data_IF_671471279358
#
_entry.id   IF_671471279358
#
_cell.length_a   1.000
_cell.length_b   1.000
_cell.length_c   1.000
_cell.angle_alpha   90.00
_cell.angle_beta   90.00
_cell.angle_gamma   90.00
#
_symmetry.space_group_name_H-M   'P 1'
#
loop_
_entity.id
_entity.type
_entity.pdbx_description
1 polymer ?
#
# COMPACT_ATOMS: atom_id res chain seq x y z
N UNK A 1 -10.43 8.88 0.51
CA UNK A 1 -11.27 8.23 0.82
C UNK A 1 -11.22 6.88 2.24
N UNK A 2 -11.97 6.28 1.92
CA UNK A 2 -12.17 5.25 2.96
C UNK A 2 -12.24 4.08 2.71
N UNK A 3 -11.75 2.49 3.23
CA UNK A 3 -11.92 1.47 2.36
C UNK A 3 -12.21 0.56 3.45
N UNK A 4 -12.81 -0.57 3.53
CA UNK A 4 -12.38 -1.89 4.35
C UNK A 4 -12.37 -2.84 3.92
N UNK A 5 -11.52 -3.71 4.01
CA UNK A 5 -10.95 -5.50 3.68
C UNK A 5 -10.63 -6.30 4.91
N UNK A 6 -11.12 -7.45 4.33
CA UNK A 6 -11.03 -8.40 5.75
C UNK A 6 -9.56 -8.46 5.99
N UNK A 7 -8.76 -8.49 4.94
CA UNK A 7 -7.29 -8.79 4.42
C UNK A 7 -6.70 -8.51 3.77
N UNK A 8 -5.21 -7.98 3.71
CA UNK A 8 -4.70 -7.74 2.60
C UNK A 8 -4.10 -8.81 1.75
N UNK A 9 -4.06 -9.05 0.44
CA UNK A 9 -3.24 -10.20 0.16
C UNK A 9 -1.57 -9.20 -0.59
N UNK A 10 -0.58 -9.77 0.39
CA UNK A 10 1.06 -9.16 0.05
C UNK A 10 2.00 -10.43 -0.50
N UNK A 11 2.79 -10.17 -0.91
CA UNK A 11 3.49 -10.65 -1.26
C UNK A 11 5.29 -9.91 -1.37
N UNK A 12 5.96 -9.93 -0.65
CA UNK A 12 7.65 -9.49 -0.41
C UNK A 12 8.33 -9.52 -1.63
N UNK A 13 7.54 -10.58 -2.44
CA UNK A 13 8.75 -10.80 -3.84
C UNK A 13 8.14 -11.76 -4.81
N UNK A 14 7.52 -11.47 -5.80
CA UNK A 14 6.66 -12.08 -6.70
C UNK A 14 7.71 -12.40 -7.77
N UNK A 15 8.07 -13.77 -7.56
CA UNK A 15 8.98 -14.64 -8.47
C UNK A 15 8.21 -14.05 -10.15
N UNK A 16 7.28 -14.21 -10.42
CA UNK A 16 6.53 -14.38 -11.72
C UNK A 16 6.42 -13.31 -11.93
N UNK A 17 6.71 -12.00 -11.42
CA UNK A 17 6.18 -11.00 -11.56
C UNK A 17 7.60 -9.89 -11.65
N UNK A 18 9.04 -10.29 -12.10
CA UNK A 18 9.88 -9.66 -11.90
C UNK A 18 10.41 -9.10 -10.23
N UNK A 19 10.15 -10.41 -8.94
CA UNK A 19 10.31 -9.98 -8.35
C UNK A 19 9.81 -8.87 -7.33
N UNK A 20 8.54 -8.14 -7.98
CA UNK A 20 8.05 -7.04 -7.42
C UNK A 20 7.65 -7.33 -6.13
N UNK A 21 7.63 -6.66 -5.24
CA UNK A 21 6.87 -6.75 -3.42
C UNK A 21 5.42 -5.77 -4.20
N UNK A 22 4.38 -6.68 -3.09
CA UNK A 22 2.65 -5.79 -3.59
C UNK A 22 2.10 -6.55 -1.80
N UNK A 23 1.36 -5.05 -2.00
CA UNK A 23 0.06 -5.35 -0.80
C UNK A 23 -0.98 -4.44 -1.44
N UNK A 24 -2.05 -5.75 -1.63
CA UNK A 24 -3.70 -5.39 -2.10
C UNK A 24 -4.69 -5.80 -1.24
N UNK A 25 -5.61 -4.66 -1.26
CA UNK A 25 -6.55 -4.54 -0.58
C UNK A 25 -7.65 -4.60 -1.71
N UNK A 26 -8.50 -6.15 -1.61
CA UNK A 26 -10.32 -5.95 -2.27
C UNK A 26 -11.15 -5.12 -1.20
N UNK A 27 -11.62 -3.87 -1.53
CA UNK A 27 -12.57 -3.40 -0.28
C UNK A 27 -13.98 -4.32 -0.73
N UNK A 28 -14.48 -4.01 0.37
CA UNK A 28 -16.02 -4.86 0.25
C UNK A 28 -17.08 -4.30 -0.08
N UNK A 29 -16.80 -3.29 -0.85
CA UNK A 29 -17.30 -2.31 -2.10
C UNK A 29 -16.93 -2.67 -3.53
N UNK A 30 -15.75 -3.30 -3.64
CA UNK A 30 -15.31 -4.03 -4.72
C UNK A 30 -13.80 -2.74 -5.24
N UNK A 31 -13.84 -1.95 -4.63
CA UNK A 31 -13.06 -0.89 -4.76
C UNK A 31 -11.52 -2.00 -4.65
N UNK A 32 -10.33 -1.50 -5.29
CA UNK A 32 -9.01 -2.13 -5.64
C UNK A 32 -8.70 -1.05 -5.07
N UNK A 33 -7.49 -1.33 -4.09
CA UNK A 33 -6.33 -0.59 -3.86
C UNK A 33 -5.18 -1.44 -3.72
N UNK A 34 -4.15 -1.18 -4.15
CA UNK A 34 -2.73 -1.94 -4.49
C UNK A 34 -1.11 -1.06 -4.25
N UNK A 35 -0.64 -1.05 -3.37
CA UNK A 35 0.97 -0.70 -3.60
C UNK A 35 1.91 -2.00 -4.02
N UNK A 36 2.86 -1.57 -5.17
CA UNK A 36 3.35 -2.21 -5.73
C UNK A 36 5.03 -1.45 -5.99
N UNK A 37 6.17 -2.62 -5.98
CA UNK A 37 7.02 -1.64 -6.29
C UNK A 37 8.18 -2.90 -7.01
N UNK A 38 8.74 -2.63 -7.94
CA UNK A 38 9.56 -3.99 -8.25
C UNK A 38 11.23 -3.20 -7.90
N UNK A 39 11.85 -3.69 -7.43
CA UNK A 39 13.53 -4.52 -6.70
C UNK A 39 14.07 -3.04 -7.44
N UNK A 40 14.43 -2.80 -8.49
CA UNK A 40 15.16 -1.92 -9.26
C UNK A 40 14.46 -0.40 -9.67
N UNK A 41 13.35 -0.35 -9.28
CA UNK A 41 12.48 1.31 -9.08
C UNK A 41 13.03 2.01 -8.24
N UNK A 42 12.81 3.18 -8.14
CA UNK A 42 12.63 4.65 -7.29
C UNK A 42 11.38 5.19 -7.32
N UNK A 43 10.77 4.13 -7.25
CA UNK A 43 9.37 4.61 -7.57
C UNK A 43 8.34 3.72 -6.56
N UNK A 44 7.16 3.74 -6.03
CA UNK A 44 6.21 2.97 -5.67
C UNK A 44 4.65 2.96 -6.71
N UNK A 45 4.21 2.23 -7.42
CA UNK A 45 3.24 2.38 -7.94
C UNK A 45 2.05 1.99 -6.71
N UNK A 46 0.98 3.16 -7.15
CA UNK A 46 -0.26 2.78 -6.63
C UNK A 46 -1.45 2.60 -7.43
N UNK A 47 -1.89 1.79 -7.68
CA UNK A 47 -3.05 1.85 -8.44
C UNK A 47 -4.83 1.76 -7.10
N UNK A 48 -5.53 2.69 -7.70
CA UNK A 48 -6.89 2.69 -6.90
C UNK A 48 -7.86 2.12 -8.16
N UNK A 49 -8.60 1.45 -8.18
CA UNK A 49 -9.61 1.34 -8.98
C UNK A 49 -8.89 0.57 -10.76
N UNK A 50 -9.15 1.16 -11.20
CA UNK A 50 -8.71 1.49 -12.86
C UNK A 50 -7.18 1.96 -12.82
N UNK A 51 -7.41 3.23 -12.32
CA UNK A 51 -6.30 4.04 -12.57
C UNK A 51 -4.68 3.69 -11.57
N UNK A 52 -3.42 3.65 -12.26
CA UNK A 52 -2.26 3.78 -11.52
C UNK A 52 -1.39 4.59 -11.62
N UNK A 53 -0.72 5.03 -10.78
CA UNK A 53 0.17 6.15 -10.66
C UNK A 53 1.61 5.96 -10.01
N UNK A 54 2.74 6.60 -10.35
CA UNK A 54 3.85 6.14 -9.87
C UNK A 54 4.35 7.36 -9.15
N UNK A 55 4.43 6.91 -7.91
CA UNK A 55 4.98 7.95 -6.76
C UNK A 55 6.32 7.75 -6.28
N UNK A 56 7.65 8.54 -6.77
CA UNK A 56 8.52 8.51 -6.55
C UNK A 56 8.96 9.63 -4.70
N UNK A 57 8.17 10.17 -4.53
CA UNK A 57 8.46 10.91 -3.13
C UNK A 57 6.90 11.48 -2.58
N UNK A 58 7.37 12.22 -1.09
CA UNK A 58 6.60 12.34 -0.68
C UNK A 58 5.21 11.88 -0.10
N UNK A 59 5.51 9.94 -0.64
CA UNK A 59 4.34 8.60 0.04
C UNK A 59 4.79 8.62 1.71
N UNK A 60 3.16 8.59 2.45
CA UNK A 60 3.47 8.41 3.55
C UNK A 60 2.90 7.04 3.87
N UNK A 61 3.58 6.10 4.83
CA UNK A 61 2.04 4.78 4.82
C UNK A 61 2.43 4.58 5.99
N UNK A 62 1.17 4.18 6.73
CA UNK A 62 1.22 4.19 8.10
C UNK A 62 0.31 2.74 8.62
N UNK A 63 0.97 1.79 8.76
CA UNK A 63 0.30 0.49 9.37
C UNK A 63 0.03 0.30 11.22
N UNK A 64 -1.14 -0.16 10.93
CA UNK A 64 -1.85 0.05 12.51
C UNK A 64 -2.31 -1.13 12.48
N UNK A 65 -2.79 -2.04 13.93
CA UNK A 65 -3.30 -3.02 13.87
C UNK A 65 -4.77 -3.17 13.10
N UNK A 66 -5.33 -2.28 12.73
CA UNK A 66 -6.81 -2.43 12.09
C UNK A 66 -6.84 -0.91 11.11
N UNK A 67 -5.68 -0.61 10.90
CA UNK A 67 -5.65 0.57 9.73
C UNK A 67 -4.16 -0.03 8.71
N UNK A 68 -4.52 0.62 7.72
CA UNK A 68 -3.42 1.09 7.00
C UNK A 68 -3.99 2.46 6.74
N UNK A 69 -2.84 3.16 6.57
CA UNK A 69 -3.24 5.04 5.98
C UNK A 69 -2.21 5.41 5.06
N UNK A 70 -2.62 5.56 3.78
CA UNK A 70 -1.50 6.07 2.63
C UNK A 70 -1.91 7.42 2.34
N UNK A 71 -0.74 8.68 2.36
CA UNK A 71 -0.56 9.63 2.51
C UNK A 71 0.14 10.09 0.84
N UNK A 72 -0.72 10.51 -0.26
CA UNK A 72 0.46 11.35 -1.41
C UNK A 72 0.37 12.55 -1.17
N UNK A 73 1.36 13.22 -2.70
CA UNK A 73 1.16 15.03 -2.95
C UNK A 73 -0.44 14.92 -3.54
N UNK A 74 -0.85 16.21 -3.24
CA UNK A 74 -1.86 16.85 -4.30
C UNK A 74 -1.71 16.52 -5.68
N UNK A 75 -0.48 16.59 -6.25
CA UNK A 75 -0.02 16.29 -7.12
C UNK A 75 -0.48 15.54 -8.18
N UNK A 76 0.25 14.30 -7.41
CA UNK A 76 -0.12 12.69 -7.68
C UNK A 76 -1.25 11.69 -7.75
N UNK A 77 -1.96 12.77 -6.76
CA UNK A 77 -3.59 12.36 -6.51
C UNK A 77 -4.82 12.92 -7.43
N UNK A 78 -4.45 13.66 -8.50
CA UNK A 78 -4.93 14.04 -9.62
C UNK A 78 -5.99 12.95 -10.18
N UNK A 79 -5.30 12.06 -11.02
CA UNK A 79 -6.32 10.84 -11.35
C UNK A 79 -6.59 10.05 -10.85
N UNK A 80 -6.50 10.51 -9.31
CA UNK A 80 -7.17 9.55 -8.35
C UNK A 80 -8.75 10.58 -7.93
N UNK A 81 -8.89 11.46 -8.84
CA UNK A 81 -9.91 12.59 -8.89
C UNK A 81 -9.73 13.35 -7.54
N UNK A 82 -8.10 13.61 -6.72
CA UNK A 82 -7.67 14.64 -6.00
C UNK A 82 -7.92 13.80 -4.49
N UNK A 83 -8.66 12.54 -4.20
CA UNK A 83 -8.40 12.19 -3.10
C UNK A 83 -6.71 11.96 -2.54
N UNK A 84 -6.11 12.61 -2.02
CA UNK A 84 -4.73 12.22 -1.18
C UNK A 84 -4.41 11.43 -0.28
N UNK A 85 -5.53 10.83 0.56
CA UNK A 85 -5.61 10.26 2.04
C UNK A 85 -6.57 9.01 1.93
N UNK A 86 -5.76 7.92 1.91
CA UNK A 86 -6.69 6.90 1.95
C UNK A 86 -6.48 5.99 3.44
N UNK A 87 -8.21 5.62 3.70
CA UNK A 87 -7.62 5.20 5.02
C UNK A 87 -8.13 3.99 4.95
N UNK A 88 -7.54 2.50 4.91
CA UNK A 88 -8.13 1.87 5.14
C UNK A 88 -8.55 1.01 6.08
N UNK A 89 -9.46 0.69 6.79
CA UNK A 89 -9.29 -0.22 7.84
C UNK A 89 -9.40 -2.44 7.36
N UNK A 90 -9.09 -2.47 8.35
CA UNK A 90 -9.11 -3.81 7.63
C UNK A 90 -8.94 -4.95 9.26
N UNK A 91 -9.25 -6.13 8.96
CA UNK A 91 -9.02 -6.92 10.42
C UNK A 91 -7.89 -8.31 10.22
N UNK A 92 -7.10 -8.35 8.99
CA UNK A 92 -5.77 -9.01 8.62
C UNK A 92 -5.61 -9.55 10.13
N UNK A 93 -5.25 -10.23 10.14
CA UNK A 93 -4.81 -11.81 11.31
C UNK A 93 -3.60 -11.42 11.80
N UNK A 94 -3.34 -11.87 12.84
CA UNK A 94 -2.03 -11.24 13.49
C UNK A 94 -0.53 -11.57 13.36
N UNK A 95 -1.36 -12.77 12.87
CA UNK A 95 -0.07 -13.54 11.94
C UNK A 95 0.36 -13.59 10.69
N UNK A 96 -0.36 -12.82 9.94
CA UNK A 96 -0.55 -12.16 8.07
C UNK A 96 0.02 -10.61 8.47
N UNK A 97 -0.81 -10.35 9.63
CA UNK A 97 0.15 -8.55 9.98
C UNK A 97 1.14 -8.43 9.99
N UNK A 98 2.22 -9.64 10.62
CA UNK A 98 3.57 -9.33 10.69
C UNK A 98 4.29 -9.01 8.88
N UNK A 99 3.59 -10.39 8.58
CA UNK A 99 4.31 -10.91 7.33
C UNK A 99 3.54 -9.43 6.01
N UNK A 100 2.79 -8.40 6.11
CA UNK A 100 2.30 -7.20 5.44
C UNK A 100 3.31 -6.36 6.07
N UNK A 101 3.66 -6.13 7.37
CA UNK A 101 4.43 -5.11 7.62
C UNK A 101 6.03 -5.39 7.10
N UNK A 102 6.40 -6.50 6.98
CA UNK A 102 8.02 -6.43 6.38
C UNK A 102 7.64 -6.04 4.10
N UNK A 103 6.45 -7.04 4.07
CA UNK A 103 6.09 -6.38 2.53
C UNK A 103 5.93 -4.86 2.35
N UNK A 104 5.68 -4.07 3.41
CA UNK A 104 5.24 -2.90 3.03
C UNK A 104 6.43 -1.96 3.53
N UNK A 105 7.72 -3.04 4.34
CA UNK A 105 9.14 -2.54 4.49
C UNK A 105 10.03 -2.53 3.22
N UNK A 106 9.73 -3.70 2.44
CA UNK A 106 10.27 -3.74 1.11
C UNK A 106 9.86 -2.73 0.00
N UNK A 107 8.64 -2.05 -0.18
CA UNK A 107 7.48 -1.89 -1.06
C UNK A 107 8.04 -0.42 -0.89
N UNK A 108 8.43 0.66 0.62
CA UNK A 108 8.38 1.77 1.20
C UNK A 108 10.05 1.98 1.06
N UNK A 109 10.76 0.84 1.06
CA UNK A 109 12.40 1.47 1.25
C UNK A 109 13.05 2.48 0.41
N UNK A 110 13.58 3.24 0.82
CA UNK A 110 14.22 4.53 0.18
C UNK A 110 13.28 5.42 -0.15
N UNK A 111 12.10 5.07 -1.02
CA UNK A 111 10.98 5.81 -1.68
C UNK A 111 10.23 6.89 -0.74
N UNK A 112 9.80 6.44 0.08
CA UNK A 112 8.71 7.00 0.89
C UNK A 112 8.84 7.04 2.66
N UNK A 113 7.92 6.93 3.34
CA UNK A 113 7.71 7.19 4.84
C UNK A 113 7.15 5.80 4.91
N UNK A 114 7.42 4.74 5.83
CA UNK A 114 6.89 4.16 6.27
C UNK A 114 6.81 3.98 8.04
N UNK A 115 5.39 4.30 8.40
CA UNK A 115 5.79 4.04 10.16
C UNK A 115 5.06 2.87 10.41
N UNK A 116 5.50 1.97 10.85
CA UNK A 116 4.65 1.01 11.51
C UNK A 116 4.22 1.05 12.91
N UNK A 117 3.14 1.34 13.47
CA UNK A 117 2.38 0.91 14.88
C UNK A 117 2.32 -0.38 15.38
N UNK A 118 2.54 -1.19 14.65
CA UNK A 118 2.54 -3.13 15.17
C UNK A 118 3.58 -3.28 16.42
N UNK A 119 3.10 -3.66 17.28
CA UNK A 119 4.04 -4.87 18.50
C UNK A 119 5.29 -5.43 18.19
N UNK A 120 6.19 -4.50 18.47
CA UNK A 120 7.16 -5.84 18.27
C UNK A 120 7.10 -7.14 18.72
#
# INVERSE_FOLDING_TARGET
MKMITDSFIHNPCDEEEDDMALACCHATNGDLFLLARFPDEDEVDITFRDDTIHVDSHLKVTLSATRLVVEIDAADAKPFGGDNLYEISHSTPPNELRDLDETLRIILKEVGTYVSEIPA
#
